data_IF_330390700035
#
_entry.id   IF_330390700035
#
_cell.length_a   1.000
_cell.length_b   1.000
_cell.length_c   1.000
_cell.angle_alpha   90.00
_cell.angle_beta   90.00
_cell.angle_gamma   90.00
#
_symmetry.space_group_name_H-M   'P 1'
#
loop_
_entity.id
_entity.type
_entity.pdbx_description
1 polymer ?
#
# COMPACT_ATOMS: atom_id res chain seq x y z
N UNK A 1 17.34 24.85 -15.83
CA UNK A 1 16.94 24.52 -15.32
C UNK A 1 17.93 23.18 -14.47
N UNK A 2 18.62 23.43 -13.13
CA UNK A 2 19.43 22.50 -12.97
C UNK A 2 18.52 21.22 -12.12
N UNK A 3 18.26 20.32 -12.37
CA UNK A 3 17.29 19.21 -11.53
C UNK A 3 18.43 19.06 -9.97
N UNK A 4 17.39 19.66 -9.12
CA UNK A 4 18.08 19.81 -7.69
C UNK A 4 17.53 18.30 -7.06
N UNK A 5 17.79 17.00 -7.76
CA UNK A 5 17.43 15.83 -7.47
C UNK A 5 18.88 14.99 -6.64
N UNK A 6 19.79 15.97 -7.20
CA UNK A 6 21.36 14.73 -6.83
C UNK A 6 21.85 15.95 -5.64
N UNK A 7 22.64 15.17 -4.54
CA UNK A 7 23.16 16.04 -3.41
C UNK A 7 24.38 16.47 -4.04
N UNK A 8 24.66 17.58 -3.45
CA UNK A 8 25.54 18.19 -3.70
C UNK A 8 27.18 18.18 -2.95
N UNK A 9 27.82 18.01 -3.05
CA UNK A 9 29.07 17.28 -2.21
C UNK A 9 28.94 17.58 -0.74
N UNK A 10 28.76 18.97 -0.82
CA UNK A 10 28.54 19.90 0.57
C UNK A 10 27.14 19.21 1.10
N UNK A 11 25.97 19.04 1.24
CA UNK A 11 25.21 18.60 1.74
C UNK A 11 25.48 17.29 1.74
N UNK A 12 26.10 16.02 0.82
CA UNK A 12 26.35 14.66 1.52
C UNK A 12 27.16 14.89 2.57
N UNK A 13 28.42 15.54 3.08
CA UNK A 13 29.24 15.59 4.16
C UNK A 13 27.89 15.93 5.27
N UNK A 14 27.22 16.86 5.08
CA UNK A 14 26.17 17.08 6.09
C UNK A 14 25.22 16.23 6.59
N UNK A 15 24.72 15.21 5.79
CA UNK A 15 24.18 14.16 5.78
C UNK A 15 24.77 13.37 6.60
N UNK A 16 26.02 12.90 5.69
CA UNK A 16 26.71 11.62 6.68
C UNK A 16 27.11 12.38 8.32
N UNK A 17 27.45 13.46 8.05
CA UNK A 17 27.47 14.10 9.79
C UNK A 17 26.21 13.94 10.67
N UNK A 18 24.59 13.95 9.76
CA UNK A 18 23.40 13.79 11.06
C UNK A 18 23.12 12.59 11.26
N UNK A 19 23.47 11.32 9.87
CA UNK A 19 23.35 9.98 10.06
C UNK A 19 24.37 9.61 10.99
N UNK A 20 25.63 9.89 11.45
CA UNK A 20 26.74 9.33 12.37
C UNK A 20 26.06 9.52 13.82
N UNK A 21 25.22 10.81 13.57
CA UNK A 21 24.72 11.57 14.84
C UNK A 21 23.42 11.01 15.27
N UNK A 22 22.95 10.00 14.75
CA UNK A 22 21.88 9.07 14.75
C UNK A 22 20.46 9.60 14.34
N UNK A 23 20.52 10.93 13.54
CA UNK A 23 19.14 11.70 13.41
C UNK A 23 18.56 10.93 12.32
N UNK A 24 17.23 11.29 12.62
CA UNK A 24 15.87 10.21 11.60
C UNK A 24 15.78 10.95 10.70
N UNK A 25 15.74 9.84 9.27
CA UNK A 25 14.93 11.22 8.25
C UNK A 25 14.29 11.93 8.34
N UNK A 26 13.17 12.17 9.37
CA UNK A 26 12.59 12.86 9.82
C UNK A 26 13.25 14.56 10.41
N UNK A 27 14.24 14.71 10.85
CA UNK A 27 15.06 15.72 11.48
C UNK A 27 16.37 16.11 10.52
N UNK A 28 16.64 14.59 9.32
CA UNK A 28 17.47 15.09 8.72
C UNK A 28 16.58 15.92 7.14
N UNK A 29 15.65 15.66 7.16
CA UNK A 29 14.76 16.25 6.16
C UNK A 29 14.50 17.91 6.64
N UNK A 30 13.97 17.99 8.10
CA UNK A 30 14.03 19.79 8.78
C UNK A 30 14.89 20.28 8.57
N UNK A 31 16.07 19.49 8.65
CA UNK A 31 17.61 20.50 8.53
C UNK A 31 18.12 21.12 7.03
N UNK A 32 17.58 20.07 6.22
CA UNK A 32 17.72 20.55 4.97
C UNK A 32 16.81 20.85 3.97
N UNK A 33 15.74 21.36 4.49
CA UNK A 33 14.44 22.13 3.83
C UNK A 33 13.83 20.78 2.98
N UNK A 34 13.78 19.29 3.29
CA UNK A 34 13.29 18.14 2.41
C UNK A 34 11.98 18.14 3.38
N UNK A 35 11.03 17.69 2.99
CA UNK A 35 9.69 16.38 3.26
C UNK A 35 10.53 15.46 3.84
N UNK A 36 10.23 14.89 4.66
CA UNK A 36 10.69 13.00 5.05
C UNK A 36 11.01 12.22 4.10
N UNK A 37 9.71 12.17 3.22
CA UNK A 37 10.14 11.21 1.84
C UNK A 37 11.13 11.41 0.96
N UNK A 38 11.30 13.01 0.29
CA UNK A 38 12.01 13.45 0.10
C UNK A 38 13.65 13.30 0.46
N UNK A 39 13.65 13.45 1.61
CA UNK A 39 15.23 13.27 2.49
C UNK A 39 15.27 11.83 2.54
N UNK A 40 14.58 10.58 2.43
CA UNK A 40 14.36 8.63 2.78
C UNK A 40 14.92 8.78 1.38
N UNK A 41 14.34 9.24 0.76
CA UNK A 41 14.35 9.00 -0.93
C UNK A 41 16.01 8.95 -1.72
N UNK A 42 16.31 10.46 -1.44
CA UNK A 42 17.07 10.87 -1.86
C UNK A 42 18.62 10.18 -0.52
N UNK A 43 18.38 9.89 0.29
CA UNK A 43 18.86 8.88 1.14
C UNK A 43 19.54 7.41 0.61
N UNK A 44 18.20 6.88 -0.07
CA UNK A 44 18.18 5.53 -0.44
C UNK A 44 18.86 5.38 -2.27
N UNK A 45 19.15 6.78 -2.95
CA UNK A 45 19.54 6.64 -4.22
C UNK A 45 21.03 6.53 -4.17
N UNK A 46 21.44 7.47 -3.05
CA UNK A 46 22.80 7.73 -3.35
C UNK A 46 23.45 6.46 -2.33
N UNK A 47 24.27 5.65 -2.83
CA UNK A 47 25.00 4.58 -2.50
C UNK A 47 25.62 4.57 -1.04
N UNK A 48 26.36 5.51 -1.26
CA UNK A 48 27.59 5.73 0.21
C UNK A 48 26.34 6.40 1.61
N UNK A 49 25.18 7.36 1.39
CA UNK A 49 24.26 7.17 2.35
C UNK A 49 23.64 6.65 2.81
N UNK A 50 23.27 5.66 1.72
CA UNK A 50 22.37 4.16 2.28
C UNK A 50 23.03 3.41 3.02
N UNK A 51 23.96 3.01 2.95
CA UNK A 51 25.05 1.88 3.54
C UNK A 51 25.29 2.75 4.99
N UNK A 52 25.39 4.09 5.25
CA UNK A 52 26.40 4.52 6.41
C UNK A 52 24.49 5.05 6.99
N UNK A 53 23.32 5.25 6.27
CA UNK A 53 21.95 5.38 7.04
C UNK A 53 21.36 3.57 7.35
N UNK A 54 22.04 2.31 6.90
CA UNK A 54 21.83 0.86 7.32
C UNK A 54 22.31 0.91 8.61
N UNK A 55 23.95 1.04 8.46
CA UNK A 55 24.45 0.77 9.62
C UNK A 55 24.28 1.55 10.66
N UNK A 56 24.21 2.60 10.98
CA UNK A 56 23.39 3.52 11.93
C UNK A 56 21.79 3.14 12.41
N UNK A 57 21.11 2.68 11.66
CA UNK A 57 19.94 2.25 11.84
C UNK A 57 19.79 1.02 12.91
N UNK A 58 18.98 1.19 13.98
CA UNK A 58 18.68 -0.09 14.56
C UNK A 58 18.50 -1.30 14.40
N UNK A 59 18.68 -2.54 14.60
CA UNK A 59 18.10 -3.66 13.63
C UNK A 59 16.67 -3.37 13.84
N UNK A 60 15.99 -4.03 12.97
CA UNK A 60 14.40 -3.80 13.18
C UNK A 60 14.62 -5.05 14.33
N UNK A 61 13.26 -3.67 15.26
CA UNK A 61 12.66 -4.68 16.03
C UNK A 61 12.37 -6.16 15.45
N UNK A 62 12.07 -7.11 16.28
CA UNK A 62 11.86 -8.36 15.91
C UNK A 62 10.49 -8.63 15.87
N UNK A 63 10.07 -8.48 14.38
CA UNK A 63 8.32 -8.59 14.09
C UNK A 63 8.03 -9.31 14.85
N UNK A 64 6.66 -8.93 15.93
CA UNK A 64 6.09 -9.60 16.66
C UNK A 64 5.64 -10.74 15.55
N UNK A 65 6.05 -11.88 16.51
CA UNK A 65 5.58 -12.67 15.39
C UNK A 65 3.98 -12.68 15.57
N UNK A 66 3.42 -13.06 14.42
CA UNK A 66 1.65 -13.33 14.28
C UNK A 66 1.57 -14.06 15.96
N UNK A 67 1.27 -14.01 17.12
CA UNK A 67 0.31 -14.53 17.89
C UNK A 67 -1.03 -15.11 17.52
N UNK A 68 -0.32 -16.42 16.99
CA UNK A 68 -1.66 -16.84 16.48
C UNK A 68 -2.86 -16.87 17.68
N UNK A 69 -3.93 -16.50 16.74
CA UNK A 69 -5.10 -15.61 17.20
C UNK A 69 -5.63 -17.21 18.34
N UNK A 70 -4.89 -17.65 19.03
CA UNK A 70 -5.75 -18.28 20.14
C UNK A 70 -7.06 -17.57 20.33
N UNK A 71 -7.82 -18.67 19.89
CA UNK A 71 -9.40 -18.44 20.01
C UNK A 71 -9.65 -18.45 21.65
N UNK A 72 -9.41 -17.15 22.41
CA UNK A 72 -9.08 -17.12 23.96
C UNK A 72 -10.58 -16.67 23.93
N UNK A 73 -11.60 -17.96 23.77
CA UNK A 73 -13.26 -17.80 23.90
C UNK A 73 -13.27 -17.09 25.09
N UNK A 74 -13.78 -15.91 24.88
CA UNK A 74 -13.69 -14.72 25.55
C UNK A 74 -15.00 -15.00 26.81
N UNK A 75 -14.43 -15.42 28.08
CA UNK A 75 -15.52 -15.34 28.84
C UNK A 75 -15.99 -14.20 29.34
N UNK A 76 -17.07 -14.00 28.74
CA UNK A 76 -18.22 -13.03 28.74
C UNK A 76 -18.50 -13.30 30.49
N UNK A 77 -18.14 -11.85 31.21
CA UNK A 77 -19.40 -11.48 32.04
C UNK A 77 -19.90 -10.26 32.38
N UNK A 78 -21.20 -10.66 32.21
CA UNK A 78 -22.33 -9.39 32.17
C UNK A 78 -23.13 -9.68 33.43
N UNK A 79 -24.28 -8.51 34.43
CA UNK A 79 -24.28 -7.26 33.65
C UNK A 79 -24.83 -6.49 34.69
N UNK A 80 -24.65 -5.16 34.03
CA UNK A 80 -25.35 -4.85 34.61
C UNK A 80 -26.53 -3.66 33.52
N UNK A 81 -27.67 -3.22 33.33
CA UNK A 81 -28.46 -2.15 32.57
C UNK A 81 -29.22 -1.08 33.11
N UNK A 82 -29.81 -0.16 32.15
CA UNK A 82 -30.35 0.24 31.32
C UNK A 82 -29.78 1.84 31.36
N UNK A 83 -29.97 2.68 30.39
CA UNK A 83 -31.43 2.70 29.20
C UNK A 83 -31.47 3.62 28.02
N UNK A 84 -31.70 2.81 26.73
CA UNK A 84 -32.33 3.72 25.77
C UNK A 84 -31.97 4.98 25.14
N UNK A 85 -31.52 4.55 23.87
CA UNK A 85 -32.51 4.71 22.67
C UNK A 85 -31.09 4.80 21.55
N UNK A 86 -31.72 3.37 20.48
CA UNK A 86 -31.51 3.65 18.95
C UNK A 86 -30.87 2.17 18.37
N UNK A 87 -32.31 2.10 17.64
CA UNK A 87 -32.27 0.81 16.91
C UNK A 87 -30.67 0.45 16.11
N UNK A 88 -30.05 -0.96 16.11
CA UNK A 88 -29.12 -0.82 14.90
C UNK A 88 -29.75 -0.10 13.37
N UNK A 89 -28.90 0.52 13.23
CA UNK A 89 -29.32 1.05 11.46
C UNK A 89 -28.86 0.01 11.30
N UNK A 90 -29.43 -1.62 10.67
CA UNK A 90 -29.04 -2.64 9.51
C UNK A 90 -28.11 -2.23 8.44
N UNK A 91 -26.92 -2.34 8.52
CA UNK A 91 -25.74 -2.23 7.51
C UNK A 91 -26.34 -3.01 6.38
N UNK A 92 -27.27 -2.35 5.59
CA UNK A 92 -27.50 -3.09 3.89
C UNK A 92 -26.21 -3.10 3.55
N UNK A 93 -26.01 -4.49 3.07
CA UNK A 93 -24.87 -4.67 2.32
C UNK A 93 -25.13 -4.10 0.83
N UNK A 94 -24.90 -3.58 0.28
CA UNK A 94 -25.87 -3.06 -1.16
C UNK A 94 -24.37 -4.08 -1.72
N UNK A 95 -25.09 -5.16 -2.17
CA UNK A 95 -24.13 -6.38 -3.23
C UNK A 95 -24.63 -5.91 -4.28
N UNK A 96 -23.34 -5.27 -5.02
CA UNK A 96 -23.06 -5.14 -6.42
C UNK A 96 -23.31 -6.64 -7.22
N UNK A 97 -24.02 -6.95 -8.08
CA UNK A 97 -23.91 -8.07 -8.84
C UNK A 97 -22.54 -8.11 -9.87
N UNK A 98 -21.69 -9.40 -9.71
CA UNK A 98 -20.56 -9.42 -10.44
C UNK A 98 -21.14 -9.68 -11.52
N UNK A 99 -20.02 -8.70 -12.69
CA UNK A 99 -19.85 -9.38 -13.90
C UNK A 99 -19.55 -10.07 -14.42
N UNK A 100 -20.10 -10.99 -14.94
CA UNK A 100 -19.15 -11.80 -16.59
C UNK A 100 -17.82 -10.84 -17.01
N UNK A 101 -16.76 -11.29 -16.16
CA UNK A 101 -15.75 -11.37 -16.76
C UNK A 101 -15.00 -12.22 -18.17
N UNK A 102 -15.19 -11.12 -19.03
CA UNK A 102 -14.54 -11.26 -20.53
C UNK A 102 -13.32 -12.04 -20.97
N UNK A 103 -12.21 -11.99 -19.73
CA UNK A 103 -10.54 -12.80 -19.58
C UNK A 103 -9.77 -12.37 -20.93
N UNK A 104 -9.83 -10.62 -21.20
CA UNK A 104 -9.41 -10.58 -22.23
C UNK A 104 -7.43 -9.99 -22.07
N UNK A 105 -6.70 -10.56 -22.79
CA UNK A 105 -5.22 -10.48 -22.40
C UNK A 105 -5.04 -8.72 -22.42
N UNK A 106 -3.53 -8.18 -21.79
CA UNK A 106 -3.11 -6.97 -21.76
C UNK A 106 -3.35 -6.42 -23.21
N UNK A 107 -3.01 -7.38 -24.00
CA UNK A 107 -2.67 -6.70 -25.44
C UNK A 107 -3.74 -6.34 -26.03
N UNK A 108 -4.84 -7.33 -25.90
CA UNK A 108 -6.24 -6.99 -26.32
C UNK A 108 -7.24 -5.94 -26.18
N UNK A 109 -7.21 -5.73 -24.43
CA UNK A 109 -7.90 -4.82 -24.15
C UNK A 109 -7.79 -3.29 -24.16
N UNK A 110 -8.81 -2.87 -24.53
CA UNK A 110 -9.54 -1.97 -25.08
C UNK A 110 -9.09 -0.32 -23.74
N UNK A 111 -9.15 0.98 -24.11
CA UNK A 111 -9.44 1.91 -23.43
C UNK A 111 -10.16 2.10 -22.37
N UNK A 112 -11.40 2.13 -22.74
CA UNK A 112 -12.55 1.89 -22.25
C UNK A 112 -13.38 0.53 -21.55
N UNK A 113 -12.15 -0.49 -21.40
CA UNK A 113 -12.39 -1.88 -20.53
C UNK A 113 -11.78 -1.92 -19.40
N UNK A 114 -12.08 -2.94 -18.67
CA UNK A 114 -12.12 -3.29 -16.93
C UNK A 114 -10.56 -3.56 -16.90
N UNK A 115 -9.66 -2.80 -16.26
CA UNK A 115 -8.09 -3.16 -16.69
C UNK A 115 -8.06 -4.23 -14.90
N UNK A 116 -8.88 -4.71 -14.53
CA UNK A 116 -8.78 -5.39 -13.50
C UNK A 116 -8.26 -7.07 -13.79
N UNK A 117 -7.59 -7.28 -13.02
CA UNK A 117 -6.72 -8.85 -12.97
C UNK A 117 -8.26 -9.91 -12.22
N UNK A 118 -8.19 -10.95 -13.23
CA UNK A 118 -9.12 -11.65 -12.73
C UNK A 118 -8.67 -13.37 -12.58
N UNK A 119 -7.84 -13.43 -13.28
CA UNK A 119 -6.92 -14.95 -13.43
C UNK A 119 -5.49 -14.72 -14.18
N UNK A 120 -4.67 -15.82 -13.56
CA UNK A 120 -3.45 -15.68 -13.77
C UNK A 120 -3.16 -17.08 -15.14
N UNK A 121 -3.07 -16.75 -16.22
CA UNK A 121 -2.79 -17.18 -17.66
C UNK A 121 -1.52 -17.39 -17.58
N UNK A 122 -0.46 -18.17 -17.82
CA UNK A 122 1.01 -18.21 -17.92
C UNK A 122 0.96 -18.32 -19.72
N UNK A 123 -0.20 -18.99 -20.48
CA UNK A 123 -0.15 -19.00 -21.68
C UNK A 123 -0.62 -17.41 -22.48
N UNK A 124 -1.13 -16.65 -22.01
CA UNK A 124 -1.76 -15.45 -21.99
C UNK A 124 -0.63 -14.06 -21.91
N UNK A 125 -0.34 -13.59 -23.17
CA UNK A 125 0.66 -12.42 -22.81
C UNK A 125 0.51 -11.38 -21.58
N UNK A 126 1.49 -11.46 -21.02
CA UNK A 126 1.47 -10.66 -19.22
C UNK A 126 1.49 -11.60 -18.49
N UNK A 127 0.74 -12.82 -18.85
CA UNK A 127 0.78 -13.88 -17.36
C UNK A 127 -0.45 -13.96 -16.65
N UNK A 128 -1.45 -12.68 -17.47
CA UNK A 128 -2.45 -12.53 -16.75
C UNK A 128 -4.38 -12.62 -17.94
N UNK A 129 -5.35 -12.37 -17.21
CA UNK A 129 -6.19 -12.43 -17.98
C UNK A 129 -7.31 -10.81 -17.22
N UNK A 130 -7.56 -10.20 -17.95
CA UNK A 130 -8.28 -8.98 -17.59
C UNK A 130 -9.69 -8.95 -17.63
N UNK A 131 -10.56 -8.98 -16.74
CA UNK A 131 -12.02 -8.29 -16.86
C UNK A 131 -12.69 -7.64 -18.18
N UNK A 132 -12.02 -7.16 -18.93
CA UNK A 132 -13.01 -6.84 -20.29
C UNK A 132 -14.46 -5.84 -20.18
N UNK A 133 -14.83 -5.84 -18.83
CA UNK A 133 -16.06 -5.16 -19.39
C UNK A 133 -15.85 -3.78 -19.31
N UNK A 134 -17.47 -3.27 -20.24
CA UNK A 134 -16.97 -2.24 -20.49
C UNK A 134 -16.70 -1.23 -19.27
N UNK A 135 -16.27 -0.07 -19.17
CA UNK A 135 -16.07 1.18 -17.98
C UNK A 135 -16.86 2.31 -18.46
N UNK A 136 -17.32 2.96 -17.64
CA UNK A 136 -17.74 4.50 -17.70
C UNK A 136 -16.41 5.72 -18.32
N UNK A 137 -16.95 6.71 -19.13
CA UNK A 137 -15.46 7.55 -19.49
C UNK A 137 -15.11 7.29 -18.32
N UNK A 138 -13.21 7.25 -19.21
CA UNK A 138 -12.09 7.66 -18.32
C UNK A 138 -11.79 7.20 -17.04
N UNK A 139 -12.83 5.68 -16.71
CA UNK A 139 -12.75 4.72 -15.94
C UNK A 139 -11.73 3.57 -16.43
N UNK A 140 -10.54 3.26 -15.76
CA UNK A 140 -9.72 1.75 -15.46
C UNK A 140 -10.70 0.78 -14.88
N UNK A 141 -11.77 0.38 -14.21
CA UNK A 141 -12.29 -0.36 -13.93
C UNK A 141 -14.05 0.09 -14.02
N UNK A 142 -14.53 -0.87 -14.10
CA UNK A 142 -15.93 -1.34 -14.42
C UNK A 142 -16.42 -0.69 -12.74
N UNK A 143 -18.43 -0.60 -13.11
CA UNK A 143 -18.33 -0.12 -11.70
C UNK A 143 -18.34 -1.39 -10.37
N UNK A 144 -18.44 -2.79 -11.03
CA UNK A 144 -17.89 -3.92 -9.94
C UNK A 144 -17.04 -3.47 -9.35
N UNK A 145 -15.55 -3.74 -10.53
CA UNK A 145 -14.33 -3.63 -9.85
C UNK A 145 -13.61 -2.42 -9.15
N UNK A 146 -14.34 -1.10 -9.47
CA UNK A 146 -14.33 0.50 -8.53
C UNK A 146 -14.96 0.12 -7.21
N UNK A 147 -15.58 -0.90 -7.16
CA UNK A 147 -16.77 -1.42 -5.99
C UNK A 147 -15.62 -2.00 -4.43
N UNK A 148 -15.03 -2.91 -5.62
CA UNK A 148 -14.55 -3.75 -4.87
C UNK A 148 -12.62 -3.41 -4.64
N UNK A 149 -12.20 -3.17 -5.37
CA UNK A 149 -11.11 -2.37 -5.24
C UNK A 149 -10.44 -1.54 -4.31
N UNK A 150 -11.52 -0.59 -3.66
CA UNK A 150 -11.13 0.14 -1.85
C UNK A 150 -11.41 -0.61 -1.05
N UNK A 151 -11.95 -2.08 -1.43
CA UNK A 151 -12.07 -3.18 0.07
C UNK A 151 -10.17 -3.37 0.00
N UNK A 152 -9.37 -3.48 0.82
CA UNK A 152 -8.26 -4.14 0.59
C UNK A 152 -8.51 -5.55 0.84
N UNK A 153 -7.65 -6.52 -0.49
CA UNK A 153 -8.08 -7.74 -0.30
C UNK A 153 -8.06 -8.71 1.05
N UNK A 154 -8.63 -9.05 1.71
CA UNK A 154 -9.11 -9.84 2.94
C UNK A 154 -7.94 -10.79 2.41
N UNK A 155 -6.70 -10.51 2.76
CA UNK A 155 -5.48 -12.07 2.82
C UNK A 155 -5.53 -12.88 2.25
N UNK A 156 -5.76 -13.07 0.62
CA UNK A 156 -5.10 -13.88 0.09
C UNK A 156 -3.69 -14.03 -0.86
N UNK A 157 -2.75 -15.03 0.14
CA UNK A 157 -1.54 -15.55 -0.09
C UNK A 157 -1.72 -15.66 -1.38
N UNK A 158 -1.09 -15.23 -2.59
CA UNK A 158 -0.63 -15.72 -3.67
C UNK A 158 0.43 -16.69 -3.29
N UNK A 159 0.10 -18.34 -3.33
CA UNK A 159 1.26 -19.19 -3.58
C UNK A 159 1.46 -19.55 -5.17
#
# INVERSE_FOLDING_TARGET
>A
MMGSDQWTDAERERVISLLKNGYSRRDIGAVMGLSRNAAGGRIFRDKQLSEISRATRPPPKPKPQPKERRMSSLKFKSPSPPPRTEAPKVQQTTQMPKPEARRVTLVDLQADECKWPVEADKTAIGGQLFCGVATEEKRNWCPYHHFIGHTPPRGGRHG
#
